data_IF_010826510393
#
_entry.id   IF_010826510393
#
_cell.length_a   1.000
_cell.length_b   1.000
_cell.length_c   1.000
_cell.angle_alpha   90.00
_cell.angle_beta   90.00
_cell.angle_gamma   90.00
#
_symmetry.space_group_name_H-M   'P 1'
#
loop_
_entity.id
_entity.type
_entity.pdbx_description
1 polymer ?
#
# COMPACT_ATOMS: atom_id res chain seq x y z
N UNK A 1 -14.72 4.35 -23.88
CA UNK A 1 -15.54 4.12 -22.76
C UNK A 1 -15.83 2.56 -22.39
N UNK A 2 -15.46 2.03 -21.40
CA UNK A 2 -16.29 0.79 -21.10
C UNK A 2 -17.58 1.15 -20.27
N UNK A 3 -18.38 -0.38 -20.75
CA UNK A 3 -19.63 -0.07 -20.52
C UNK A 3 -19.95 0.00 -18.91
N UNK A 4 -20.33 0.86 -18.50
CA UNK A 4 -20.81 0.95 -16.57
C UNK A 4 -21.11 -0.40 -16.05
N UNK A 5 -21.38 -1.73 -16.66
CA UNK A 5 -21.69 -3.08 -16.27
C UNK A 5 -21.05 -3.84 -16.71
N UNK A 6 -19.67 -3.54 -16.91
CA UNK A 6 -19.04 -4.50 -17.53
C UNK A 6 -18.21 -5.75 -17.20
N UNK A 7 -17.86 -4.69 -15.42
CA UNK A 7 -17.13 -4.81 -14.27
C UNK A 7 -18.09 -5.01 -12.87
N UNK A 8 -17.93 -6.21 -12.01
CA UNK A 8 -18.70 -6.13 -10.72
C UNK A 8 -18.14 -5.19 -9.62
N UNK A 9 -16.98 -5.25 -9.78
CA UNK A 9 -16.34 -4.57 -8.97
C UNK A 9 -14.90 -4.64 -9.34
N UNK A 10 -14.22 -3.19 -8.71
CA UNK A 10 -12.55 -2.84 -8.52
C UNK A 10 -11.66 -3.31 -7.31
N UNK A 11 -10.63 -3.49 -7.40
CA UNK A 11 -9.61 -3.88 -6.34
C UNK A 11 -8.48 -2.60 -6.46
N UNK A 12 -8.06 -1.70 -5.40
CA UNK A 12 -7.21 -0.98 -5.08
C UNK A 12 -5.95 -1.86 -5.14
N UNK A 13 -5.01 -1.55 -5.87
CA UNK A 13 -3.58 -2.38 -6.27
C UNK A 13 -2.38 -1.56 -5.90
N UNK A 14 -2.42 -1.31 -4.38
CA UNK A 14 -0.93 -0.20 -4.45
C UNK A 14 0.11 -0.74 -4.60
N UNK A 15 0.98 0.14 -5.06
CA UNK A 15 0.76 1.68 -5.26
C UNK A 15 0.49 2.11 -6.36
N UNK A 16 0.06 1.23 -7.64
CA UNK A 16 -1.03 1.94 -8.95
C UNK A 16 -2.04 2.98 -8.37
N UNK A 17 -1.99 3.98 -9.01
CA UNK A 17 -3.02 4.90 -8.70
C UNK A 17 -3.12 5.99 -7.34
N UNK A 18 -2.03 5.27 -6.36
CA UNK A 18 -2.07 5.69 -5.12
C UNK A 18 -0.94 6.94 -5.15
N UNK A 19 0.38 6.78 -5.36
CA UNK A 19 1.11 8.03 -5.29
C UNK A 19 1.00 9.17 -6.27
N UNK A 20 1.02 10.46 -5.77
CA UNK A 20 1.03 11.40 -6.20
C UNK A 20 2.42 12.50 -5.49
N UNK A 21 2.51 13.54 -6.18
CA UNK A 21 3.22 14.50 -6.57
C UNK A 21 4.33 14.61 -5.42
N UNK A 22 3.59 15.28 -4.10
CA UNK A 22 4.65 15.00 -2.85
C UNK A 22 4.67 14.18 -2.27
N UNK A 23 4.54 12.89 -2.57
CA UNK A 23 5.03 11.34 -2.25
C UNK A 23 6.31 11.09 -2.36
N UNK A 24 6.04 11.55 -3.67
CA UNK A 24 7.89 11.42 -4.38
C UNK A 24 9.36 12.42 -3.39
N UNK A 25 9.65 10.90 -2.79
CA UNK A 25 10.99 11.42 -2.36
C UNK A 25 12.19 11.26 -3.68
N UNK A 26 12.75 10.60 -4.52
CA UNK A 26 13.04 10.89 -5.77
C UNK A 26 12.57 10.82 -7.02
N UNK A 27 13.03 11.50 -8.40
CA UNK A 27 12.27 11.59 -9.82
C UNK A 27 11.05 11.73 -9.90
N UNK A 28 10.52 12.30 -8.93
CA UNK A 28 9.36 13.09 -8.93
C UNK A 28 9.25 14.69 -9.20
N UNK A 29 8.55 15.38 -9.21
CA UNK A 29 9.18 17.29 -10.09
C UNK A 29 9.29 17.95 -9.06
N UNK A 30 9.56 17.36 -7.52
CA UNK A 30 10.89 18.18 -6.73
C UNK A 30 12.35 17.65 -6.74
N UNK A 31 12.47 16.63 -7.77
CA UNK A 31 13.66 16.30 -7.40
C UNK A 31 14.02 15.12 -6.75
N UNK A 32 15.40 15.74 -6.16
CA UNK A 32 15.83 14.61 -5.23
C UNK A 32 15.58 15.30 -3.70
N UNK A 33 15.05 14.75 -2.67
CA UNK A 33 14.50 14.59 -1.31
C UNK A 33 14.87 13.92 -0.68
N UNK A 34 15.59 12.49 -1.34
CA UNK A 34 16.14 11.61 -0.02
C UNK A 34 17.24 11.97 0.64
N UNK A 35 17.63 11.60 1.99
CA UNK A 35 18.42 12.24 3.24
C UNK A 35 19.52 11.64 2.90
N UNK A 36 20.15 10.75 1.59
CA UNK A 36 21.13 10.53 1.50
C UNK A 36 21.54 10.63 -0.13
N UNK A 37 22.46 10.46 -0.98
CA UNK A 37 22.68 10.89 -2.05
C UNK A 37 22.23 9.48 -3.35
N UNK A 38 21.33 9.73 -4.09
CA UNK A 38 20.77 8.44 -5.11
C UNK A 38 21.94 8.14 -5.86
N UNK A 39 21.97 6.86 -6.24
CA UNK A 39 23.07 6.36 -7.34
C UNK A 39 22.78 7.52 -8.69
N UNK A 40 23.68 8.59 -9.25
CA UNK A 40 22.90 9.08 -10.42
C UNK A 40 22.57 8.84 -11.67
N UNK A 41 23.07 7.00 -12.06
CA UNK A 41 22.66 6.36 -12.88
C UNK A 41 21.17 6.01 -12.77
N UNK A 42 20.36 6.52 -11.83
CA UNK A 42 19.33 6.11 -11.24
C UNK A 42 18.30 6.95 -11.95
N UNK A 43 17.25 6.32 -12.38
CA UNK A 43 16.45 6.61 -13.52
C UNK A 43 14.41 6.68 -12.95
N UNK A 44 14.63 5.58 -11.38
CA UNK A 44 13.42 5.39 -10.90
C UNK A 44 12.86 6.37 -10.18
N UNK A 45 11.58 5.86 -9.74
CA UNK A 45 10.89 6.59 -8.86
C UNK A 45 10.82 6.00 -7.22
N UNK A 46 11.30 6.82 -6.15
CA UNK A 46 11.33 6.87 -4.97
C UNK A 46 9.71 7.25 -4.18
N UNK A 47 9.69 6.57 -3.55
CA UNK A 47 8.39 7.79 -3.00
C UNK A 47 8.50 6.76 -1.42
N UNK A 48 7.83 8.28 -0.40
CA UNK A 48 7.33 7.48 0.26
C UNK A 48 6.31 6.67 0.73
N UNK A 49 6.78 5.56 1.59
CA UNK A 49 5.32 4.53 1.87
C UNK A 49 4.58 4.93 2.91
N UNK A 50 5.03 5.73 3.60
CA UNK A 50 4.01 6.09 4.95
C UNK A 50 3.13 7.03 4.21
N UNK A 51 3.51 8.22 3.59
CA UNK A 51 3.47 9.59 2.84
C UNK A 51 1.94 8.75 1.68
N UNK A 52 2.47 7.74 0.92
CA UNK A 52 1.08 6.87 0.68
C UNK A 52 -0.08 6.05 1.17
N UNK A 53 0.78 5.94 2.07
CA UNK A 53 -0.16 5.36 3.10
C UNK A 53 -1.15 5.98 3.67
N UNK A 54 -0.87 7.28 4.44
CA UNK A 54 -1.71 8.65 4.71
C UNK A 54 -2.68 8.82 3.62
N UNK A 55 -1.92 8.80 2.23
CA UNK A 55 -2.78 9.54 1.44
C UNK A 55 -4.43 8.58 0.99
N UNK A 56 -3.58 7.12 1.33
CA UNK A 56 -4.86 6.15 0.70
C UNK A 56 -6.21 6.90 1.96
N UNK A 57 -6.10 6.76 2.83
CA UNK A 57 -6.91 7.44 4.25
C UNK A 57 -7.71 8.59 4.14
N UNK A 58 -7.41 9.26 2.91
CA UNK A 58 -7.55 10.76 3.19
C UNK A 58 -9.31 10.50 1.85
N UNK A 59 -10.45 11.56 1.86
CA UNK A 59 -11.40 11.87 1.43
C UNK A 59 -10.97 11.96 -0.24
N UNK A 60 -10.20 12.81 -0.64
CA UNK A 60 -9.67 13.41 -1.88
C UNK A 60 -9.35 12.05 -2.67
N UNK A 61 -8.65 11.30 -1.46
CA UNK A 61 -8.37 9.87 -2.42
C UNK A 61 -9.23 8.92 -2.93
N UNK A 62 -9.95 8.21 -2.23
CA UNK A 62 -11.34 7.49 -1.92
C UNK A 62 -12.42 8.15 -3.10
N UNK A 63 -12.77 9.85 -2.98
CA UNK A 63 -13.54 10.43 -3.99
C UNK A 63 -13.26 10.08 -5.27
N UNK A 64 -12.21 9.89 -5.99
CA UNK A 64 -11.01 9.37 -7.06
C UNK A 64 -11.56 7.63 -7.10
N UNK A 65 -11.70 6.81 -6.27
CA UNK A 65 -11.89 5.43 -6.54
C UNK A 65 -13.60 5.17 -7.26
N UNK A 66 -13.80 4.28 -8.30
CA UNK A 66 -14.98 3.67 -8.64
C UNK A 66 -15.66 3.12 -7.50
N UNK A 67 -17.11 3.47 -7.65
CA UNK A 67 -18.07 2.82 -7.23
C UNK A 67 -17.68 1.01 -6.78
N UNK A 68 -18.03 0.38 -6.01
CA UNK A 68 -18.14 -0.70 -5.65
C UNK A 68 -16.22 -0.82 -5.54
N UNK A 69 -15.75 -0.36 -5.15
CA UNK A 69 -13.81 -0.14 -4.95
C UNK A 69 -13.96 -1.09 -3.57
N UNK A 70 -13.01 -2.07 -3.68
CA UNK A 70 -12.44 -2.93 -2.44
C UNK A 70 -11.52 -2.56 -2.08
N UNK A 71 -11.08 -2.14 -0.71
CA UNK A 71 -10.33 -1.45 -0.51
C UNK A 71 -8.51 -2.85 -0.03
N UNK A 72 -7.57 -1.84 -0.84
CA UNK A 72 -6.21 -2.41 -1.12
C UNK A 72 -4.92 -1.78 -0.02
N UNK A 73 -4.29 -2.76 0.17
CA UNK A 73 -2.79 -2.91 0.83
C UNK A 73 -1.68 -3.33 0.49
N UNK A 74 -0.59 -3.05 0.84
CA UNK A 74 0.86 -4.00 -0.08
C UNK A 74 1.67 -3.37 1.58
N UNK A 75 2.29 -4.64 1.53
CA UNK A 75 3.35 -4.81 3.04
C UNK A 75 5.05 -3.82 2.65
N UNK A 76 5.00 -3.96 1.24
CA UNK A 76 5.92 -3.18 0.74
C UNK A 76 5.77 -3.16 -1.06
N UNK A 77 7.10 -2.03 -1.52
CA UNK A 77 6.96 -2.15 -2.83
C UNK A 77 8.69 -1.97 -3.44
N UNK A 78 9.53 -2.82 -4.55
CA UNK A 78 10.81 -2.42 -4.89
C UNK A 78 10.95 -3.73 -5.87
N UNK A 79 10.73 -2.84 -7.23
CA UNK A 79 11.31 -4.03 -8.44
C UNK A 79 12.28 -3.87 -9.15
N UNK A 80 13.30 -3.77 -8.16
CA UNK A 80 14.29 -3.22 -8.74
C UNK A 80 15.14 -4.32 -9.32
N UNK A 81 14.88 -5.74 -9.40
CA UNK A 81 14.78 -6.92 -9.32
C UNK A 81 14.47 -7.08 -11.07
N UNK A 82 13.41 -6.69 -11.58
CA UNK A 82 12.92 -6.42 -12.97
C UNK A 82 13.39 -5.22 -13.22
N UNK A 83 13.35 -4.35 -13.03
CA UNK A 83 12.94 -2.78 -13.67
C UNK A 83 14.54 -2.08 -13.26
N UNK A 84 15.85 -2.92 -12.81
CA UNK A 84 17.15 -2.29 -12.48
C UNK A 84 17.03 -0.52 -12.37
N UNK A 85 18.23 0.31 -12.77
CA UNK A 85 17.95 1.28 -12.36
C UNK A 85 16.95 2.43 -12.52
N UNK A 86 15.75 1.62 -13.63
CA UNK A 86 13.98 2.12 -13.76
C UNK A 86 13.31 1.56 -12.71
N UNK A 87 13.38 1.23 -11.17
CA UNK A 87 12.63 0.55 -10.41
C UNK A 87 11.92 1.77 -9.69
N UNK A 88 10.41 1.07 -9.41
CA UNK A 88 9.86 1.95 -8.13
C UNK A 88 10.20 1.65 -6.82
N UNK A 89 10.35 2.59 -5.64
CA UNK A 89 10.58 1.38 -4.87
C UNK A 89 10.02 2.90 -3.47
N UNK A 90 9.22 1.99 -3.03
CA UNK A 90 8.43 2.28 -1.59
C UNK A 90 9.53 2.54 -0.39
N UNK A 91 10.08 3.60 -0.58
CA UNK A 91 10.73 3.75 1.10
C UNK A 91 9.88 4.21 2.55
N UNK A 92 11.25 3.17 2.97
CA UNK A 92 10.27 3.10 4.79
C UNK A 92 9.54 2.14 5.17
N UNK A 93 8.97 1.43 3.85
CA UNK A 93 8.06 0.66 4.17
C UNK A 93 8.76 -0.76 4.95
N UNK A 94 8.61 -1.21 5.93
CA UNK A 94 8.45 -2.40 7.27
C UNK A 94 7.11 -2.67 8.51
N UNK A 95 7.61 -3.84 8.81
CA UNK A 95 6.81 -4.39 9.82
C UNK A 95 5.26 -3.27 10.46
N UNK A 96 6.18 -2.02 10.89
CA UNK A 96 5.53 -1.18 11.53
C UNK A 96 5.21 0.32 11.20
N UNK A 97 5.32 0.04 9.76
CA UNK A 97 4.96 1.30 8.72
C UNK A 97 3.26 0.14 8.26
N UNK A 98 3.64 -0.84 7.82
CA UNK A 98 2.69 -1.51 7.28
C UNK A 98 1.22 -1.89 8.86
N UNK A 99 1.99 -1.92 9.98
CA UNK A 99 0.29 -1.83 11.14
C UNK A 99 0.00 -0.58 10.63
N UNK A 100 0.82 0.42 10.79
CA UNK A 100 -0.02 1.83 11.33
C UNK A 100 -1.33 2.09 9.29
N UNK A 101 -0.74 1.49 8.43
CA UNK A 101 -1.39 1.45 7.12
C UNK A 101 -3.08 1.03 7.78
N UNK A 102 -2.67 -0.51 7.89
CA UNK A 102 -3.46 -1.22 8.16
C UNK A 102 -4.57 -0.95 9.92
N UNK A 103 -4.57 -0.50 10.12
CA UNK A 103 -4.87 0.01 11.34
C UNK A 103 -5.88 1.14 10.81
N UNK A 104 -5.20 1.81 9.93
CA UNK A 104 -6.00 2.99 9.61
C UNK A 104 -7.01 2.68 8.53
N UNK A 105 -6.59 1.30 7.71
CA UNK A 105 -7.77 1.24 6.91
C UNK A 105 -9.05 0.32 7.68
N UNK A 106 -8.12 -0.07 8.41
CA UNK A 106 -9.63 -1.08 9.45
C UNK A 106 -10.70 0.02 10.30
N UNK A 107 -10.14 0.79 10.68
CA UNK A 107 -10.64 1.84 10.99
C UNK A 107 -11.68 2.73 10.62
N UNK A 108 -11.17 3.37 8.87
CA UNK A 108 -11.64 3.99 8.48
C UNK A 108 -12.14 4.01 7.01
N UNK A 109 -11.85 2.61 6.66
CA UNK A 109 -11.97 1.99 5.02
C UNK A 109 -13.17 1.20 4.54
N UNK A 110 -12.66 -0.05 6.25
CA UNK A 110 -13.04 -0.98 5.84
C UNK A 110 -14.77 -1.28 5.62
N UNK A 111 -15.74 -0.25 6.68
CA UNK A 111 -16.99 -0.45 6.41
C UNK A 111 -17.84 0.26 5.09
N UNK A 112 -17.02 0.78 4.46
CA UNK A 112 -17.52 1.61 2.88
C UNK A 112 -16.63 0.98 1.79
N UNK A 113 -15.87 0.02 2.41
CA UNK A 113 -15.27 -1.14 1.08
C UNK A 113 -16.04 -2.16 0.53
N UNK A 114 -16.28 -2.10 -0.69
CA UNK A 114 -17.34 -3.00 -1.68
C UNK A 114 -17.00 -4.44 -0.69
N UNK A 115 -17.67 -5.33 -0.24
CA UNK A 115 -18.47 -6.31 0.25
C UNK A 115 -17.57 -6.18 1.95
N UNK A 116 -16.85 -5.51 2.25
CA UNK A 116 -16.56 -5.10 3.62
C UNK A 116 -15.35 -5.57 3.48
N UNK A 117 -14.53 -6.21 2.41
CA UNK A 117 -13.24 -6.74 2.49
C UNK A 117 -11.82 -6.20 2.50
N UNK A 118 -10.65 -6.99 2.70
CA UNK A 118 -9.29 -6.00 2.98
C UNK A 118 -8.93 -7.05 1.31
N UNK A 119 -8.21 -6.46 0.69
CA UNK A 119 -7.07 -7.06 -0.80
C UNK A 119 -5.91 -6.85 -0.49
N UNK A 120 -4.82 -7.85 0.39
CA UNK A 120 -3.65 -7.72 0.16
C UNK A 120 -2.87 -7.93 -0.83
N UNK A 121 -2.26 -7.21 -1.40
CA UNK A 121 -0.86 -7.15 -2.43
C UNK A 121 0.25 -7.10 -2.06
N UNK A 122 1.02 -8.08 -2.12
CA UNK A 122 0.86 -10.19 -2.14
C UNK A 122 1.29 -10.84 -0.99
N UNK A 123 0.83 -12.31 -1.35
CA UNK A 123 1.05 -13.23 -0.48
C UNK A 123 2.76 -13.28 -0.60
N UNK A 124 3.27 -13.38 -2.14
CA UNK A 124 4.83 -13.67 -2.43
C UNK A 124 4.80 -13.23 -3.51
N UNK A 125 5.15 -12.05 -4.10
CA UNK A 125 5.69 -11.29 -5.16
C UNK A 125 6.72 -10.87 -4.84
N UNK A 126 7.65 -11.84 -5.25
CA UNK A 126 9.08 -11.58 -4.41
C UNK A 126 9.81 -10.81 -5.53
N UNK A 127 9.36 -10.32 -6.80
CA UNK A 127 10.20 -10.04 -7.94
C UNK A 127 10.11 -7.97 -7.64
N UNK A 128 8.99 -8.05 -6.91
CA UNK A 128 8.24 -6.26 -6.40
C UNK A 128 8.33 -5.98 -4.97
N UNK A 129 9.02 -7.45 -4.17
CA UNK A 129 9.14 -7.27 -2.32
C UNK A 129 7.88 -6.90 -2.11
N UNK A 130 6.41 -7.25 -2.54
CA UNK A 130 5.51 -6.96 -2.38
C UNK A 130 5.21 -8.82 -1.32
N UNK A 131 5.81 -8.50 -0.16
CA UNK A 131 5.58 -10.19 0.41
C UNK A 131 5.44 -9.93 1.21
N UNK A 132 4.14 -10.71 1.76
CA UNK A 132 3.65 -10.66 3.22
C UNK A 132 4.40 -12.36 3.47
N UNK A 133 4.35 -13.48 2.76
CA UNK A 133 5.48 -14.51 2.66
C UNK A 133 6.72 -14.45 4.12
N UNK A 134 6.87 -15.12 5.04
CA UNK A 134 7.91 -15.32 6.21
C UNK A 134 8.88 -14.88 4.93
N UNK A 135 9.91 -13.97 5.40
CA UNK A 135 11.14 -13.64 4.59
C UNK A 135 12.52 -14.14 6.12
N UNK A 136 13.58 -13.72 5.26
CA UNK A 136 14.89 -13.44 5.65
C UNK A 136 14.84 -12.37 6.73
N UNK A 137 14.11 -11.13 5.94
CA UNK A 137 14.46 -10.03 6.28
C UNK A 137 13.74 -9.75 7.87
N UNK A 138 12.25 -10.22 7.77
CA UNK A 138 10.99 -9.63 8.26
C UNK A 138 10.86 -11.15 9.31
N UNK A 139 11.37 -12.17 9.25
CA UNK A 139 10.79 -13.03 9.74
C UNK A 139 9.15 -13.34 9.30
N UNK A 140 7.90 -13.67 10.26
CA UNK A 140 6.91 -13.90 10.16
C UNK A 140 6.27 -12.23 10.55
N UNK A 141 6.77 -10.90 10.87
CA UNK A 141 6.07 -9.96 11.19
C UNK A 141 5.02 -9.34 10.71
N UNK A 142 4.82 -9.42 9.14
CA UNK A 142 3.81 -9.07 8.78
C UNK A 142 2.75 -10.00 8.55
N UNK A 143 2.65 -10.79 8.92
CA UNK A 143 1.54 -11.71 9.36
C UNK A 143 1.27 -11.79 10.94
N UNK A 144 2.00 -11.53 11.55
CA UNK A 144 1.97 -11.04 13.31
C UNK A 144 1.20 -9.99 12.93
N UNK A 145 1.28 -9.12 12.51
CA UNK A 145 0.57 -7.60 12.40
C UNK A 145 -0.74 -8.04 11.54
N UNK A 146 -1.25 -8.58 10.91
CA UNK A 146 -2.66 -8.90 10.21
C UNK A 146 -3.14 -9.72 10.79
N UNK A 147 -2.52 -10.66 12.11
CA UNK A 147 -3.49 -11.69 13.04
C UNK A 147 -3.53 -10.52 13.80
N UNK A 148 -3.13 -9.66 14.58
CA UNK A 148 -2.95 -8.80 15.72
C UNK A 148 -3.82 -8.04 15.22
N UNK A 149 -4.01 -7.05 14.52
CA UNK A 149 -4.74 -5.90 14.11
C UNK A 149 -6.30 -6.31 13.67
N UNK A 150 -6.50 -7.50 13.03
CA UNK A 150 -7.63 -8.10 12.59
C UNK A 150 -8.29 -8.84 13.94
N UNK A 151 -7.77 -9.09 14.87
CA UNK A 151 -8.04 -10.07 16.32
C UNK A 151 -8.35 -8.59 16.72
N UNK A 152 -7.98 -7.62 17.31
CA UNK A 152 -7.79 -6.58 17.49
C UNK A 152 -9.79 -5.65 17.38
N UNK A 153 -9.32 -5.63 15.75
CA UNK A 153 -10.62 -5.26 15.22
C UNK A 153 -12.39 -6.08 15.03
N UNK A 154 -11.65 -7.47 15.31
CA UNK A 154 -13.13 -8.61 16.16
C UNK A 154 -13.60 -7.93 17.11
N UNK A 155 -12.94 -7.99 18.20
CA UNK A 155 -12.84 -7.68 19.45
C UNK A 155 -13.65 -6.21 19.91
N UNK A 156 -13.38 -5.08 19.00
CA UNK A 156 -13.95 -3.71 18.61
C UNK A 156 -15.68 -3.88 18.63
N UNK A 157 -15.43 -4.49 17.25
CA UNK A 157 -17.12 -4.82 16.87
C UNK A 157 -18.01 -5.98 17.90
N UNK A 158 -17.11 -6.62 18.71
CA UNK A 158 -17.89 -7.63 19.60
C UNK A 158 -18.68 -6.82 20.92
N UNK A 159 -17.59 -5.76 21.37
CA UNK A 159 -17.93 -5.09 22.74
C UNK A 159 -19.35 -4.04 22.49
N UNK A 160 -19.62 -4.09 21.40
CA UNK A 160 -20.05 -2.52 20.59
C UNK A 160 -21.49 -3.63 20.35
N UNK A 161 -22.20 -4.40 20.72
CA UNK A 161 -23.93 -5.26 21.01
C UNK A 161 -24.32 -5.14 21.83
#
# INVERSE_FOLDING_TARGET
PVAPDLFDFWIEMPPHGLVEGPDYLFGGPEGNRMPVPVNGRFTGLIYDYTAAAQRSLTAAYRGKLPENTIVGIMPSWDNTARRGLRAHIAHGANPASFRLWLSGLLRHRIAGSYRRELFVNAWNEWAEKAILEPSQRFGRSNLDVLRDELSAATDRAGTGG
#
